data_IF_572525301642
#
_entry.id   IF_572525301642
#
_cell.length_a   1.000
_cell.length_b   1.000
_cell.length_c   1.000
_cell.angle_alpha   90.00
_cell.angle_beta   90.00
_cell.angle_gamma   90.00
#
_symmetry.space_group_name_H-M   'P 1'
#
loop_
_entity.id
_entity.type
_entity.pdbx_description
1 polymer ?
#
# COMPACT_ATOMS: atom_id res chain seq x y z
N UNK A 1 -13.69 40.96 2.20
CA UNK A 1 -13.98 39.83 0.86
C UNK A 1 -13.43 38.63 1.84
N UNK A 2 -14.08 36.90 2.14
CA UNK A 2 -13.68 36.10 2.68
C UNK A 2 -12.72 35.27 1.55
N UNK A 3 -11.84 34.74 2.18
CA UNK A 3 -10.70 33.70 0.87
C UNK A 3 -11.67 32.72 1.23
N UNK A 4 -12.12 31.97 1.57
CA UNK A 4 -12.06 30.98 2.10
C UNK A 4 -11.57 29.99 3.11
N UNK A 5 -10.40 30.90 3.77
CA UNK A 5 -9.54 30.25 4.48
C UNK A 5 -10.06 29.46 6.05
N UNK A 6 -10.76 30.51 6.30
CA UNK A 6 -11.52 30.31 7.74
C UNK A 6 -12.38 29.36 7.79
N UNK A 7 -13.12 28.83 6.59
CA UNK A 7 -13.85 27.67 6.37
C UNK A 7 -13.22 26.66 5.94
N UNK A 8 -12.09 26.38 5.17
CA UNK A 8 -11.19 25.76 4.93
C UNK A 8 -10.33 25.08 6.42
N UNK A 9 -10.31 26.11 7.06
CA UNK A 9 -9.60 25.54 8.36
C UNK A 9 -10.33 24.60 9.11
N UNK A 10 -11.98 25.29 9.37
CA UNK A 10 -12.77 24.60 10.12
C UNK A 10 -12.97 23.34 9.52
N UNK A 11 -13.59 23.44 8.26
CA UNK A 11 -13.43 21.96 7.55
C UNK A 11 -12.62 21.16 7.56
N UNK A 12 -10.79 21.21 8.06
CA UNK A 12 -9.81 20.29 8.45
C UNK A 12 -9.84 19.77 9.76
N UNK A 13 -10.46 21.18 10.32
CA UNK A 13 -11.00 20.26 11.99
C UNK A 13 -11.34 19.18 12.01
N UNK A 14 -12.68 19.15 11.43
CA UNK A 14 -13.22 17.95 11.27
C UNK A 14 -14.10 17.80 9.91
N UNK A 15 -13.49 16.82 9.17
CA UNK A 15 -14.23 16.78 7.87
C UNK A 15 -14.87 16.51 7.36
N UNK A 16 -15.71 15.46 8.05
CA UNK A 16 -16.88 15.09 8.21
C UNK A 16 -18.02 15.86 8.57
N UNK A 17 -18.18 17.23 8.89
CA UNK A 17 -19.05 17.94 8.96
C UNK A 17 -19.77 18.73 7.87
N UNK A 18 -20.52 18.28 7.35
CA UNK A 18 -21.65 18.59 6.01
C UNK A 18 -21.47 20.18 6.43
N UNK A 19 -22.06 20.59 7.36
CA UNK A 19 -22.08 22.33 7.34
C UNK A 19 -20.96 23.10 7.44
N UNK A 20 -20.05 22.54 7.37
CA UNK A 20 -18.76 23.07 7.08
C UNK A 20 -18.36 22.87 6.21
N UNK A 21 -18.47 22.02 5.12
CA UNK A 21 -18.21 21.59 3.81
C UNK A 21 -19.25 22.76 2.93
N UNK A 22 -20.27 22.86 3.45
CA UNK A 22 -21.64 24.07 2.93
C UNK A 22 -21.26 25.79 2.67
N UNK A 23 -20.71 25.93 3.89
CA UNK A 23 -19.54 27.24 4.02
C UNK A 23 -18.95 27.23 3.42
N UNK A 24 -17.47 26.57 3.29
CA UNK A 24 -16.42 26.17 2.33
C UNK A 24 -17.21 26.47 0.60
N UNK A 25 -17.79 25.70 0.56
CA UNK A 25 -18.26 25.66 -0.98
C UNK A 25 -18.93 27.13 -1.36
N UNK A 26 -19.98 27.79 -0.23
CA UNK A 26 -20.63 29.02 -0.99
C UNK A 26 -19.25 30.17 -0.78
N UNK A 27 -18.11 30.06 0.36
CA UNK A 27 -17.04 30.71 0.07
C UNK A 27 -16.67 31.12 -0.88
N UNK A 28 -15.89 29.87 -2.15
CA UNK A 28 -15.69 29.29 -3.51
C UNK A 28 -16.00 29.97 -4.17
N UNK A 29 -17.75 29.32 -3.78
CA UNK A 29 -18.45 30.16 -5.27
C UNK A 29 -18.42 31.95 -5.17
N UNK A 30 -18.50 32.65 -4.41
CA UNK A 30 -18.97 33.76 -3.79
C UNK A 30 -17.26 34.35 -4.70
N UNK A 31 -16.06 33.84 -4.24
CA UNK A 31 -14.77 34.19 -4.86
C UNK A 31 -14.74 34.05 -6.48
N UNK A 32 -15.15 32.88 -6.84
CA UNK A 32 -14.97 32.99 -8.22
C UNK A 32 -16.09 33.32 -9.16
N UNK A 33 -16.99 33.99 -8.44
CA UNK A 33 -17.87 35.04 -9.40
C UNK A 33 -16.94 35.95 -9.57
N UNK A 34 -16.88 36.88 -8.16
CA UNK A 34 -15.74 38.19 -8.14
C UNK A 34 -14.79 38.11 -8.89
N UNK A 35 -13.50 36.98 -8.84
CA UNK A 35 -12.49 36.61 -9.53
C UNK A 35 -12.18 35.59 -10.82
N UNK A 36 -11.87 36.12 -12.01
CA UNK A 36 -12.19 34.99 -12.86
C UNK A 36 -10.64 34.41 -13.03
N UNK A 37 -9.95 35.18 -12.69
CA UNK A 37 -8.42 34.06 -12.81
C UNK A 37 -8.60 32.73 -11.72
N UNK A 38 -9.01 33.75 -10.30
CA UNK A 38 -9.32 32.15 -9.25
C UNK A 38 -10.07 31.16 -9.47
N UNK A 39 -11.23 31.65 -10.67
CA UNK A 39 -12.27 30.65 -10.91
C UNK A 39 -11.12 29.65 -12.11
N UNK A 40 -10.58 30.20 -12.76
CA UNK A 40 -9.83 29.52 -13.75
C UNK A 40 -9.06 28.35 -13.16
N UNK A 41 -8.20 28.97 -12.23
CA UNK A 41 -7.22 28.28 -11.01
C UNK A 41 -7.92 27.32 -10.86
N UNK A 42 -9.41 27.19 -10.01
CA UNK A 42 -9.76 26.40 -9.20
C UNK A 42 -10.46 25.76 -10.36
N UNK A 43 -11.00 25.63 -11.03
CA UNK A 43 -11.18 24.85 -12.16
C UNK A 43 -10.24 23.82 -12.72
N UNK A 44 -8.97 24.39 -12.89
CA UNK A 44 -7.71 23.81 -13.47
C UNK A 44 -7.36 22.50 -12.20
N UNK A 45 -7.12 22.95 -11.25
CA UNK A 45 -7.18 22.58 -9.70
C UNK A 45 -7.92 21.12 -9.79
N UNK A 46 -9.50 21.16 -10.27
CA UNK A 46 -10.14 20.46 -10.15
C UNK A 46 -10.44 19.20 -10.96
N UNK A 47 -10.28 19.44 -12.29
CA UNK A 47 -9.48 18.70 -13.06
C UNK A 47 -8.13 17.95 -12.95
N UNK A 48 -7.16 18.04 -12.17
CA UNK A 48 -5.94 18.03 -11.90
C UNK A 48 -6.01 16.57 -10.84
N UNK A 49 -7.40 17.02 -9.97
CA UNK A 49 -7.75 16.00 -8.78
C UNK A 49 -8.53 14.97 -9.22
N UNK A 50 -9.21 15.30 -10.36
CA UNK A 50 -9.80 13.47 -10.61
C UNK A 50 -9.10 13.21 -11.63
N UNK A 51 -8.24 13.36 -12.44
CA UNK A 51 -6.69 12.89 -12.65
C UNK A 51 -6.13 11.91 -12.03
N UNK A 52 -6.01 12.54 -10.09
CA UNK A 52 -5.11 11.56 -9.56
C UNK A 52 -6.20 10.59 -9.03
N UNK A 53 -7.71 10.91 -8.86
CA UNK A 53 -8.53 10.14 -8.28
C UNK A 53 -8.96 8.97 -9.36
N UNK A 54 -8.53 9.12 -10.70
CA UNK A 54 -8.80 7.90 -11.70
C UNK A 54 -7.36 7.67 -12.55
N UNK A 55 -6.07 7.70 -11.45
CA UNK A 55 -4.81 7.59 -11.70
C UNK A 55 -5.06 5.54 -10.65
N UNK A 56 -5.31 4.67 -11.50
CA UNK A 56 -5.20 3.06 -10.84
C UNK A 56 -4.14 3.40 -9.50
N UNK A 57 -5.21 3.07 -8.64
CA UNK A 57 -4.18 3.06 -7.52
C UNK A 57 -3.74 1.36 -7.48
N UNK A 58 -2.90 1.16 -8.06
CA UNK A 58 -2.22 -0.27 -8.41
C UNK A 58 -1.90 -0.72 -6.80
N UNK A 59 -1.95 -0.97 -5.76
CA UNK A 59 -1.72 -1.66 -4.68
C UNK A 59 -1.70 -3.36 -5.10
N UNK A 60 -0.13 -3.39 -5.67
CA UNK A 60 0.35 -4.78 -5.67
C UNK A 60 0.95 -5.38 -3.96
N UNK A 61 -0.07 -6.48 -3.61
CA UNK A 61 0.57 -6.75 -2.29
C UNK A 61 1.10 -7.88 -2.71
N UNK A 62 2.35 -8.67 -2.70
CA UNK A 62 2.93 -10.09 -2.72
C UNK A 62 3.28 -10.74 -1.16
N UNK A 63 2.35 -11.44 -0.82
CA UNK A 63 3.42 -12.34 0.50
C UNK A 63 4.30 -13.53 -0.47
N UNK A 64 5.34 -13.59 -0.28
CA UNK A 64 6.09 -15.28 -0.65
C UNK A 64 6.91 -16.01 0.33
N UNK A 65 6.39 -16.91 0.37
CA UNK A 65 7.27 -18.04 0.89
C UNK A 65 6.73 -18.09 2.99
N UNK A 66 7.07 -19.04 3.74
CA UNK A 66 6.38 -18.99 4.99
C UNK A 66 5.72 -19.50 5.50
N UNK A 67 5.47 -19.63 6.79
CA UNK A 67 4.22 -19.84 7.38
C UNK A 67 3.99 -18.95 8.56
N UNK A 68 2.65 -18.32 7.92
CA UNK A 68 1.93 -16.85 9.20
C UNK A 68 1.18 -17.20 10.49
N UNK A 69 1.66 -17.51 11.41
CA UNK A 69 1.18 -17.96 12.78
C UNK A 69 0.02 -16.90 13.35
N UNK A 70 -0.38 -15.50 12.51
CA UNK A 70 -0.65 -14.88 13.02
C UNK A 70 -1.19 -14.07 11.82
N UNK A 71 -2.29 -12.65 11.75
CA UNK A 71 -2.96 -11.96 11.67
C UNK A 71 -2.27 -11.36 9.80
N UNK A 72 -2.33 -11.57 8.93
CA UNK A 72 -1.74 -10.35 7.67
C UNK A 72 -3.08 -9.65 7.04
N UNK A 73 -2.25 -8.37 7.52
CA UNK A 73 -3.10 -7.15 6.75
C UNK A 73 -2.75 -6.78 5.39
N UNK A 74 -3.04 -6.70 4.26
CA UNK A 74 -3.08 -6.27 3.86
C UNK A 74 -3.60 -5.60 2.27
N UNK A 75 -2.95 -4.36 2.20
CA UNK A 75 -4.01 -3.26 1.47
C UNK A 75 -3.67 -1.82 1.21
N UNK A 76 -4.64 -1.03 0.75
CA UNK A 76 -4.20 0.50 0.07
C UNK A 76 -4.80 1.53 1.79
N UNK A 77 -5.75 1.17 2.00
CA UNK A 77 -6.02 2.56 3.17
C UNK A 77 -6.88 1.47 4.21
N UNK A 78 -6.65 1.96 5.36
CA UNK A 78 -7.26 1.23 6.57
C UNK A 78 -7.84 2.42 7.46
N UNK A 79 -9.20 2.43 7.81
CA UNK A 79 -9.48 3.12 8.92
C UNK A 79 -10.31 2.41 9.76
N UNK A 80 -10.01 2.68 11.06
CA UNK A 80 -11.13 2.03 12.44
C UNK A 80 -10.42 0.48 12.71
N UNK A 81 -9.31 0.00 12.05
CA UNK A 81 -8.80 -1.19 11.94
C UNK A 81 -8.32 -1.94 13.66
N UNK A 82 -9.31 -2.68 14.12
CA UNK A 82 -8.88 -3.32 15.43
C UNK A 82 -8.45 -4.56 14.81
N UNK A 83 -6.92 -5.17 15.21
CA UNK A 83 -6.66 -6.61 14.84
C UNK A 83 -6.47 -6.95 16.13
N UNK A 84 -6.96 -7.95 16.45
CA UNK A 84 -7.48 -9.22 17.85
C UNK A 84 -6.57 -10.22 17.21
N UNK A 85 -5.02 -10.72 17.79
CA UNK A 85 -4.72 -11.53 17.57
C UNK A 85 -4.88 -12.88 18.67
N UNK A 86 -5.69 -13.76 18.42
CA UNK A 86 -5.20 -14.71 19.51
C UNK A 86 -4.01 -15.76 19.05
N UNK A 87 -2.72 -15.65 19.96
CA UNK A 87 -1.61 -16.66 19.55
C UNK A 87 -2.52 -18.21 19.81
N UNK A 88 -2.71 -18.82 18.89
CA UNK A 88 -2.91 -20.50 19.10
C UNK A 88 -1.54 -20.74 19.46
N UNK A 89 -1.68 -21.12 20.59
CA UNK A 89 0.07 -21.50 21.08
C UNK A 89 0.64 -22.92 20.78
N UNK A 90 2.13 -22.60 21.13
CA UNK A 90 3.57 -23.69 20.71
C UNK A 90 3.44 -23.73 19.25
N UNK A 91 5.05 -22.86 18.83
CA UNK A 91 5.81 -23.66 17.47
C UNK A 91 5.82 -25.38 18.23
N UNK A 92 5.24 -25.94 17.46
CA UNK A 92 5.38 -27.27 17.34
C UNK A 92 6.74 -27.78 16.55
N UNK A 93 7.41 -27.77 17.39
CA UNK A 93 8.66 -29.10 17.20
C UNK A 93 8.78 -29.74 16.34
N UNK A 94 9.09 -29.44 15.11
CA UNK A 94 8.97 -30.92 14.63
C UNK A 94 9.73 -31.62 14.37
N UNK A 95 10.15 -33.01 15.22
CA UNK A 95 11.63 -33.77 15.37
C UNK A 95 12.15 -33.87 13.79
N UNK A 96 13.62 -33.55 14.18
CA UNK A 96 14.17 -33.42 12.28
C UNK A 96 13.89 -34.77 12.46
N UNK A 97 13.38 -35.29 10.82
CA UNK A 97 13.06 -36.83 10.21
C UNK A 97 12.28 -35.80 8.78
N UNK A 98 13.69 -35.98 7.77
CA UNK A 98 13.69 -35.83 6.70
C UNK A 98 12.76 -36.02 5.74
N UNK A 99 12.63 -34.90 4.82
CA UNK A 99 12.88 -34.94 3.21
C UNK A 99 13.51 -34.15 2.89
N UNK A 100 14.69 -34.23 1.69
CA UNK A 100 15.81 -33.46 1.74
C UNK A 100 15.47 -32.77 1.01
N UNK A 101 16.79 -31.72 0.39
CA UNK A 101 16.88 -30.89 -0.51
C UNK A 101 16.47 -31.34 -1.39
N UNK A 102 15.44 -31.22 -2.74
CA UNK A 102 15.43 -31.61 -4.06
C UNK A 102 16.50 -30.10 -4.06
N UNK A 103 17.61 -30.29 -4.87
CA UNK A 103 18.36 -29.61 -5.52
C UNK A 103 17.28 -29.24 -7.12
N UNK A 104 17.67 -28.25 -7.56
CA UNK A 104 17.34 -28.36 -9.22
C UNK A 104 18.39 -29.81 -9.88
N UNK A 105 17.97 -30.52 -11.47
CA UNK A 105 18.41 -31.06 -11.63
C UNK A 105 19.66 -30.41 -12.81
N UNK A 106 20.67 -30.55 -12.64
CA UNK A 106 21.86 -30.16 -13.04
C UNK A 106 22.42 -31.66 -13.89
N UNK A 107 21.66 -31.78 -15.13
CA UNK A 107 22.64 -32.81 -16.12
C UNK A 107 24.30 -32.92 -16.72
N UNK A 108 24.24 -34.08 -16.22
CA UNK A 108 25.71 -34.36 -17.31
C UNK A 108 26.78 -34.43 -16.32
N UNK A 109 27.53 -35.50 -16.26
CA UNK A 109 29.02 -35.62 -16.24
C UNK A 109 29.32 -36.82 -16.17
N UNK A 110 29.62 -37.65 -17.62
CA UNK A 110 30.19 -38.86 -17.82
C UNK A 110 31.74 -39.40 -17.47
N UNK A 111 32.14 -40.23 -17.38
CA UNK A 111 33.33 -40.53 -16.17
C UNK A 111 34.81 -40.45 -17.46
N UNK A 112 35.55 -39.27 -16.76
CA UNK A 112 36.96 -39.23 -17.14
C UNK A 112 38.09 -39.93 -16.89
N UNK A 113 39.05 -40.59 -16.84
CA UNK A 113 39.88 -42.19 -16.47
C UNK A 113 40.84 -41.91 -15.66
N UNK A 114 41.69 -42.67 -14.98
CA UNK A 114 42.59 -42.70 -14.07
C UNK A 114 43.86 -42.25 -14.46
N UNK A 115 44.51 -41.45 -14.37
CA UNK A 115 45.56 -41.13 -14.24
C UNK A 115 46.78 -41.42 -13.36
N UNK A 116 47.60 -42.38 -13.63
CA UNK A 116 48.15 -43.14 -12.26
C UNK A 116 49.16 -42.04 -11.86
N UNK A 117 49.83 -42.14 -10.67
CA UNK A 117 50.78 -41.87 -10.25
C UNK A 117 51.42 -42.98 -8.36
N UNK A 118 52.21 -43.71 -9.00
CA UNK A 118 52.64 -44.60 -7.58
C UNK A 118 53.85 -43.71 -7.22
N UNK A 119 53.66 -44.01 -5.78
CA UNK A 119 54.35 -43.63 -4.90
C UNK A 119 55.72 -44.92 -3.97
N UNK A 120 57.03 -44.40 -4.43
CA UNK A 120 58.11 -45.02 -3.68
C UNK A 120 58.18 -46.65 -4.22
#
# INVERSE_FOLDING_TARGET
MSSGEAELAALAGNPEELERAHQLRTALAVRAALDAQFRRALDTWWQQAQSVRTGESTVTNRISGGTQYGPVVQGRDFNGLTITAHGSGEPRTTPAGTHGPTLPDTEGTAPGGPGGRQED
#
